data_IF_448513465826
#
_entry.id   IF_448513465826
#
_cell.length_a   1.000
_cell.length_b   1.000
_cell.length_c   1.000
_cell.angle_alpha   90.00
_cell.angle_beta   90.00
_cell.angle_gamma   90.00
#
_symmetry.space_group_name_H-M   'P 1'
#
loop_
_entity.id
_entity.type
_entity.pdbx_description
1 polymer ?
#
# COMPACT_ATOMS: atom_id res chain seq x y z
N UNK A 1 7.95 -11.26 15.57
CA UNK A 1 8.59 -12.10 14.06
C UNK A 1 8.53 -13.75 14.26
N UNK A 2 7.65 -14.72 14.17
CA UNK A 2 8.18 -15.88 14.31
C UNK A 2 8.26 -16.55 12.74
N UNK A 3 9.69 -17.45 13.28
CA UNK A 3 10.06 -17.35 11.93
C UNK A 3 9.43 -19.15 11.49
N UNK A 4 8.85 -19.83 10.66
CA UNK A 4 7.88 -20.55 9.88
C UNK A 4 8.69 -21.67 8.71
N UNK A 5 9.12 -22.70 8.76
CA UNK A 5 9.58 -23.23 7.42
C UNK A 5 7.80 -23.59 6.67
N UNK A 6 8.42 -23.13 5.29
CA UNK A 6 7.00 -23.51 4.41
C UNK A 6 7.33 -24.65 3.37
N UNK A 7 6.56 -25.14 2.86
CA UNK A 7 6.27 -26.62 1.88
C UNK A 7 7.75 -26.77 1.24
N UNK A 8 9.04 -25.99 1.33
CA UNK A 8 10.01 -26.26 0.94
C UNK A 8 11.49 -26.02 1.29
N UNK A 9 10.66 -26.04 2.74
CA UNK A 9 11.88 -26.20 3.67
C UNK A 9 12.25 -24.44 4.42
N UNK A 10 11.92 -23.86 3.49
CA UNK A 10 12.87 -22.32 3.26
C UNK A 10 12.02 -21.36 5.25
N UNK A 11 12.98 -20.96 5.30
CA UNK A 11 12.20 -19.78 6.50
C UNK A 11 12.18 -18.81 6.09
N UNK A 12 10.15 -18.70 6.32
CA UNK A 12 9.36 -17.69 6.03
C UNK A 12 9.36 -16.65 7.33
N UNK A 13 9.69 -15.25 7.52
CA UNK A 13 9.22 -15.05 8.94
C UNK A 13 7.71 -14.67 8.64
N UNK A 14 6.80 -14.94 9.41
CA UNK A 14 5.73 -15.33 9.55
C UNK A 14 5.02 -14.48 11.03
N UNK A 15 4.08 -13.64 10.79
CA UNK A 15 3.28 -12.81 11.87
C UNK A 15 2.49 -14.07 12.59
N UNK A 16 1.91 -14.03 13.70
CA UNK A 16 1.09 -15.02 14.30
C UNK A 16 -0.22 -13.97 13.97
N UNK A 17 -1.23 -14.49 12.92
CA UNK A 17 -2.41 -14.04 12.66
C UNK A 17 -3.06 -13.77 13.93
N UNK A 18 -3.51 -12.99 14.36
CA UNK A 18 -4.51 -12.73 15.32
C UNK A 18 -5.68 -12.49 14.95
N UNK A 19 -5.74 -12.17 13.16
CA UNK A 19 -7.44 -11.86 12.79
C UNK A 19 -7.24 -12.24 11.08
N UNK A 20 -8.05 -12.15 10.43
CA UNK A 20 -8.80 -12.61 9.04
C UNK A 20 -8.68 -11.46 8.45
N UNK A 21 -7.72 -11.46 7.36
CA UNK A 21 -7.53 -10.20 6.40
C UNK A 21 -8.57 -10.61 5.05
N UNK A 22 -9.27 -9.48 4.44
CA UNK A 22 -9.98 -9.65 3.24
C UNK A 22 -8.68 -9.40 2.38
N UNK A 23 -8.40 -10.01 1.58
CA UNK A 23 -7.03 -10.13 0.29
C UNK A 23 -8.14 -10.36 -1.01
N UNK A 24 -8.63 -9.24 -1.66
CA UNK A 24 -9.21 -9.46 -3.54
C UNK A 24 -8.35 -9.45 -4.45
N UNK A 25 -8.26 -10.24 -5.40
CA UNK A 25 -7.72 -10.83 -6.49
C UNK A 25 -7.84 -9.76 -7.05
N UNK A 26 -7.01 -8.42 -7.58
CA UNK A 26 -7.04 -7.27 -8.67
C UNK A 26 -5.66 -7.93 -9.81
N UNK A 27 -5.37 -9.01 -10.03
CA UNK A 27 -4.59 -9.31 -10.66
C UNK A 27 -4.68 -9.21 -12.14
N UNK A 28 -5.78 -9.69 -12.81
CA UNK A 28 -6.44 -9.31 -13.95
C UNK A 28 -6.93 -7.78 -14.23
N UNK A 29 -6.92 -7.52 -13.17
CA UNK A 29 -7.34 -5.65 -13.16
C UNK A 29 -6.49 -4.73 -13.16
N UNK A 30 -4.97 -5.39 -12.52
CA UNK A 30 -3.96 -4.49 -12.51
C UNK A 30 -3.11 -4.82 -13.88
N UNK A 31 -3.07 -5.66 -14.71
CA UNK A 31 -2.85 -6.02 -15.87
C UNK A 31 -3.22 -5.30 -17.14
N UNK A 32 -4.38 -4.72 -16.84
CA UNK A 32 -5.27 -3.90 -17.75
C UNK A 32 -5.26 -2.25 -17.25
N UNK A 33 -4.63 -2.13 -16.32
CA UNK A 33 -4.25 -0.66 -15.33
C UNK A 33 -3.18 -0.04 -16.22
N UNK A 34 -3.03 0.83 -16.55
CA UNK A 34 -1.43 1.76 -16.97
C UNK A 34 -0.88 1.66 -15.94
N UNK A 35 0.36 1.43 -15.58
CA UNK A 35 1.06 1.65 -14.34
C UNK A 35 1.60 2.67 -14.40
N UNK A 36 1.67 3.64 -12.91
CA UNK A 36 1.79 5.17 -12.43
C UNK A 36 3.36 4.70 -12.01
N UNK A 37 4.16 5.43 -12.95
CA UNK A 37 5.74 5.22 -12.94
C UNK A 37 6.05 6.61 -11.69
N UNK A 38 5.52 6.60 -10.87
CA UNK A 38 5.97 8.11 -10.00
C UNK A 38 7.20 7.55 -9.35
N UNK A 39 8.21 8.47 -8.98
CA UNK A 39 9.20 8.27 -8.92
C UNK A 39 9.61 8.01 -7.18
N UNK A 40 9.41 6.67 -6.88
CA UNK A 40 10.14 7.11 -5.26
C UNK A 40 11.59 7.66 -5.23
N UNK A 41 11.74 8.19 -3.90
CA UNK A 41 13.14 8.84 -3.47
C UNK A 41 13.97 7.97 -3.14
N UNK A 42 15.25 7.79 -4.16
CA UNK A 42 16.72 7.38 -3.47
C UNK A 42 16.75 7.42 -2.18
N UNK A 43 16.97 6.17 -1.62
CA UNK A 43 17.00 6.22 -0.13
C UNK A 43 18.63 7.07 0.59
N UNK A 44 19.52 7.01 -0.59
CA UNK A 44 20.63 7.53 -0.30
C UNK A 44 20.42 9.08 0.13
N UNK A 45 19.40 9.95 -0.53
CA UNK A 45 19.03 11.06 -0.87
C UNK A 45 18.37 11.25 0.60
N UNK A 46 17.41 10.55 1.12
CA UNK A 46 16.58 10.70 2.24
C UNK A 46 17.57 10.39 3.34
N UNK A 47 18.59 9.45 3.35
CA UNK A 47 19.53 9.24 4.52
C UNK A 47 20.58 10.53 4.66
N UNK A 48 20.80 11.52 3.14
CA UNK A 48 21.74 12.23 3.34
C UNK A 48 20.88 14.03 4.22
N UNK A 49 19.67 13.83 3.87
CA UNK A 49 18.69 15.05 4.47
C UNK A 49 18.57 14.44 5.84
N UNK A 50 18.53 13.30 6.04
CA UNK A 50 18.36 13.23 7.48
C UNK A 50 19.77 13.17 8.16
N UNK A 51 21.22 12.64 8.10
CA UNK A 51 21.64 12.42 8.28
C UNK A 51 22.27 14.21 9.43
N UNK A 52 22.52 13.62 10.95
CA UNK A 52 23.41 14.99 11.36
C UNK A 52 22.08 15.65 12.46
N UNK A 53 20.79 14.73 12.40
CA UNK A 53 19.93 15.45 13.70
C UNK A 53 20.06 14.89 14.39
N UNK A 54 19.36 15.64 15.41
CA UNK A 54 19.91 14.62 17.16
C UNK A 54 18.84 13.95 17.36
N UNK A 55 17.49 13.77 16.63
CA UNK A 55 16.31 13.52 17.03
C UNK A 55 15.64 13.02 15.72
N UNK A 56 15.03 11.77 15.69
CA UNK A 56 14.04 11.36 14.84
C UNK A 56 13.02 10.65 15.28
N UNK A 57 11.84 10.94 14.25
CA UNK A 57 10.34 10.71 14.59
C UNK A 57 9.80 9.53 13.54
N UNK A 58 9.32 8.15 13.53
CA UNK A 58 8.83 7.77 12.63
C UNK A 58 7.26 7.52 12.88
N UNK A 59 6.58 7.90 11.52
CA UNK A 59 5.36 7.83 11.61
C UNK A 59 4.91 6.94 10.57
N UNK A 60 3.79 6.55 11.38
CA UNK A 60 2.51 4.93 10.72
C UNK A 60 1.61 5.47 10.09
N UNK A 61 1.24 6.13 8.83
CA UNK A 61 0.14 5.92 8.24
C UNK A 61 -0.70 4.71 8.56
N UNK A 62 -1.76 4.28 9.63
CA UNK A 62 -2.39 3.75 9.69
C UNK A 62 -3.41 3.23 8.72
N UNK A 63 -3.39 2.36 8.48
CA UNK A 63 -4.30 1.83 6.98
C UNK A 63 -4.61 3.18 5.73
N UNK A 64 -3.43 3.50 5.88
CA UNK A 64 -3.12 4.34 4.65
C UNK A 64 -3.81 4.48 3.56
N UNK A 65 -3.71 3.41 3.09
CA UNK A 65 -3.93 3.41 1.42
C UNK A 65 -5.68 3.31 1.60
N UNK A 66 -6.49 3.35 2.58
CA UNK A 66 -7.44 3.22 2.89
C UNK A 66 -8.36 4.32 3.28
N UNK A 67 -7.22 5.56 3.46
CA UNK A 67 -7.28 7.10 3.64
C UNK A 67 -7.88 7.59 2.29
N UNK A 68 -7.24 6.75 1.00
CA UNK A 68 -7.26 7.86 -0.26
C UNK A 68 -8.80 7.47 -0.50
N UNK A 69 -9.39 8.48 -1.16
CA UNK A 69 -10.86 8.44 -2.05
C UNK A 69 -10.42 7.60 -3.47
N UNK A 70 -10.96 6.45 -3.72
CA UNK A 70 -11.31 6.44 -4.98
C UNK A 70 -11.95 7.63 -6.39
N UNK A 71 -11.39 7.54 -6.90
CA UNK A 71 -12.19 8.53 -8.30
C UNK A 71 -13.90 8.04 -7.87
N UNK A 72 -14.84 8.64 -8.39
CA UNK A 72 -16.26 8.15 -8.26
C UNK A 72 -16.30 7.36 -9.92
N UNK A 73 -15.81 7.92 -11.25
CA UNK A 73 -15.37 7.16 -12.25
C UNK A 73 -14.95 5.95 -11.66
N UNK A 74 -13.91 5.41 -11.25
CA UNK A 74 -13.01 4.56 -11.08
C UNK A 74 -13.48 3.39 -10.27
N UNK A 75 -14.13 3.72 -9.03
CA UNK A 75 -14.61 2.78 -8.53
C UNK A 75 -15.21 1.81 -8.54
N UNK A 76 -16.33 1.49 -9.67
CA UNK A 76 -16.39 0.26 -10.49
C UNK A 76 -15.71 -0.47 -11.09
N UNK A 77 -14.57 -0.40 -10.97
CA UNK A 77 -13.74 -1.49 -11.12
C UNK A 77 -12.82 -2.23 -9.91
N UNK A 78 -13.37 -1.71 -8.52
CA UNK A 78 -12.63 -2.13 -7.55
C UNK A 78 -13.97 -2.99 -7.18
N UNK A 79 -15.19 -3.36 -7.77
CA UNK A 79 -16.17 -4.59 -7.34
C UNK A 79 -15.44 -5.68 -6.94
N UNK A 80 -15.99 -6.57 -5.87
CA UNK A 80 -15.76 -7.44 -5.77
C UNK A 80 -17.25 -8.51 -5.25
N UNK A 81 -17.22 -9.39 -5.19
CA UNK A 81 -17.92 -10.37 -5.10
C UNK A 81 -17.61 -11.42 -3.98
N UNK A 82 -18.96 -11.49 -2.90
CA UNK A 82 -18.50 -12.68 -1.96
C UNK A 82 -19.93 -13.15 -1.96
N UNK A 83 -19.69 -14.38 -0.81
CA UNK A 83 -21.15 -14.98 -0.65
C UNK A 83 -22.20 -14.28 -0.04
N UNK A 84 -21.92 -12.49 0.36
CA UNK A 84 -22.50 -12.07 0.86
C UNK A 84 -23.30 -11.15 -0.03
N UNK A 85 -22.66 -10.57 -1.25
CA UNK A 85 -23.19 -9.79 -2.16
C UNK A 85 -21.88 -9.48 -3.10
N UNK A 86 -22.47 -8.66 -4.07
CA UNK A 86 -21.49 -7.53 -4.69
C UNK A 86 -21.43 -6.32 -3.98
N UNK A 87 -19.96 -5.87 -3.40
CA UNK A 87 -19.53 -4.97 -3.04
C UNK A 87 -18.67 -3.79 -3.67
N UNK A 88 -18.36 -2.77 -3.25
CA UNK A 88 -17.55 -1.71 -3.90
C UNK A 88 -16.93 -0.81 -3.32
N UNK A 89 -15.34 -0.75 -3.44
CA UNK A 89 -14.75 -0.01 -2.08
C UNK A 89 -14.78 1.69 -2.90
N UNK A 90 -15.01 2.62 -1.98
CA UNK A 90 -15.27 3.78 -2.05
C UNK A 90 -13.29 4.35 -1.86
N UNK A 91 -12.74 3.78 -1.09
CA UNK A 91 -11.27 3.71 -0.77
C UNK A 91 -10.26 3.45 -1.22
N UNK A 92 -9.39 3.60 -1.58
CA UNK A 92 -8.05 2.49 -2.05
C UNK A 92 -8.00 1.30 -1.14
N UNK A 93 -8.08 0.30 -2.20
CA UNK A 93 -7.92 -1.46 -1.76
C UNK A 93 -6.30 -1.68 -1.85
N UNK A 94 -5.93 -2.48 -0.96
CA UNK A 94 -5.27 -3.11 -0.98
C UNK A 94 -4.84 -4.27 -2.41
N UNK A 95 -3.95 -4.37 -3.35
CA UNK A 95 -4.10 -5.33 -4.36
C UNK A 95 -3.84 -4.79 -5.81
N UNK A 96 -3.89 -3.16 -5.62
CA UNK A 96 -3.95 -2.34 -6.82
C UNK A 96 -2.86 -2.17 -7.18
N UNK A 97 -2.14 -2.18 -8.26
CA UNK A 97 -0.99 -1.39 -8.85
C UNK A 97 -0.47 -0.52 -8.44
N UNK A 98 -1.19 0.53 -8.67
CA UNK A 98 -0.86 2.21 -8.67
C UNK A 98 -0.94 2.63 -6.92
N UNK A 99 -1.47 1.76 -5.90
CA UNK A 99 -1.84 2.12 -4.91
C UNK A 99 -0.20 2.72 -4.02
N UNK A 100 0.74 2.61 -4.07
CA UNK A 100 1.97 3.08 -3.85
C UNK A 100 2.43 4.31 -3.99
N UNK A 101 2.26 4.41 -5.46
CA UNK A 101 2.93 5.44 -6.23
C UNK A 101 1.46 7.03 -5.81
N UNK A 102 0.20 6.11 -5.73
CA UNK A 102 -0.81 7.34 -5.53
C UNK A 102 -0.93 7.70 -3.94
N UNK A 103 -0.26 6.66 -3.17
CA UNK A 103 0.04 6.73 -1.63
C UNK A 103 1.76 8.00 -1.75
N UNK A 104 2.61 7.59 -2.35
CA UNK A 104 3.61 8.65 -2.16
C UNK A 104 3.35 9.90 -2.58
N UNK A 105 2.13 10.18 -4.14
CA UNK A 105 2.31 11.25 -4.59
C UNK A 105 1.52 12.40 -3.37
N UNK A 106 0.46 11.30 -2.63
CA UNK A 106 -0.14 11.97 -1.67
C UNK A 106 0.90 12.65 -0.03
N UNK A 107 1.50 11.79 0.16
CA UNK A 107 2.71 12.14 1.26
C UNK A 107 3.66 13.32 0.34
N UNK A 108 4.31 13.33 -0.47
CA UNK A 108 5.01 13.80 -1.20
C UNK A 108 3.93 15.33 -1.55
N UNK A 109 2.80 15.24 -1.79
CA UNK A 109 2.02 16.55 -1.55
C UNK A 109 1.34 17.11 -0.39
N UNK A 110 1.17 16.83 0.28
CA UNK A 110 1.21 17.13 2.11
C UNK A 110 2.48 17.74 2.67
N UNK A 111 3.52 16.95 3.11
CA UNK A 111 4.51 17.10 3.33
C UNK A 111 5.73 17.68 2.46
N UNK A 112 4.77 18.70 1.51
CA UNK A 112 5.69 19.46 0.02
C UNK A 112 6.67 20.65 1.03
N UNK A 113 6.04 21.52 1.82
CA UNK A 113 6.29 22.66 2.44
C UNK A 113 7.16 22.26 3.58
N UNK A 114 7.88 20.67 4.00
CA UNK A 114 8.81 20.48 4.76
C UNK A 114 9.76 19.62 3.87
N UNK A 115 9.94 19.27 2.98
CA UNK A 115 10.83 18.19 2.42
C UNK A 115 11.72 19.18 1.84
#
# INVERSE_FOLDING_TARGET
>A
MTVMKNQHDKLVPTRIQNSWRVCIDYRRLNQATHKDHFPLPFIDQLLRKLSGKSHYCFLDGFSGYMQIHIAPKDRHKTTFTCPFGTFVYTRMPFGLCNASSTFQRCMTSIFSDLL
#
